data_IF_526475604835
#
_entry.id   IF_526475604835
#
_cell.length_a   1.000
_cell.length_b   1.000
_cell.length_c   1.000
_cell.angle_alpha   90.00
_cell.angle_beta   90.00
_cell.angle_gamma   90.00
#
_symmetry.space_group_name_H-M   'P 1'
#
loop_
_entity.id
_entity.type
_entity.pdbx_description
1 polymer ?
#
# COMPACT_ATOMS: atom_id res chain seq x y z
N UNK A 1 41.76 24.32 -29.85
CA UNK A 1 40.50 24.95 -30.44
C UNK A 1 40.10 23.90 -31.03
N UNK A 2 39.10 23.05 -31.28
CA UNK A 2 38.62 22.00 -31.23
C UNK A 2 37.03 21.88 -31.35
N UNK A 3 36.50 21.99 -32.03
CA UNK A 3 35.01 21.90 -32.16
C UNK A 3 34.22 20.83 -32.39
N UNK A 4 33.89 19.42 -31.41
CA UNK A 4 33.47 18.66 -32.35
C UNK A 4 31.83 18.62 -33.10
N UNK A 5 31.70 18.24 -33.89
CA UNK A 5 30.29 18.44 -34.82
C UNK A 5 29.09 17.58 -34.18
N UNK A 6 27.78 18.60 -33.56
CA UNK A 6 27.04 18.38 -33.18
C UNK A 6 26.00 17.59 -34.21
N UNK A 7 25.38 16.32 -34.00
CA UNK A 7 24.86 15.07 -34.89
C UNK A 7 23.08 16.00 -34.56
N UNK A 8 22.56 16.25 -36.06
CA UNK A 8 21.66 16.74 -36.16
C UNK A 8 20.20 15.10 -35.36
N UNK A 9 19.45 15.70 -34.80
CA UNK A 9 18.06 14.80 -33.82
C UNK A 9 17.17 14.61 -35.68
N UNK A 10 17.06 13.34 -35.92
CA UNK A 10 16.16 12.64 -37.09
C UNK A 10 15.14 12.97 -36.23
N UNK A 11 14.32 13.73 -37.48
CA UNK A 11 12.81 14.17 -37.55
C UNK A 11 11.68 12.75 -37.74
N UNK A 12 11.09 12.51 -36.88
CA UNK A 12 10.49 11.65 -36.66
C UNK A 12 9.35 11.56 -37.59
N UNK A 13 9.23 11.11 -38.76
CA UNK A 13 8.36 10.64 -39.94
C UNK A 13 6.80 11.22 -39.19
N UNK A 14 6.04 12.36 -39.43
CA UNK A 14 4.71 12.31 -38.85
C UNK A 14 3.89 10.95 -40.05
N UNK A 15 4.10 10.84 -40.96
CA UNK A 15 3.31 9.37 -41.17
C UNK A 15 3.55 8.18 -40.97
N UNK A 16 4.55 8.03 -40.34
CA UNK A 16 4.63 6.61 -39.89
C UNK A 16 3.69 6.77 -38.63
N UNK A 17 3.44 7.60 -37.63
CA UNK A 17 2.43 8.20 -36.79
C UNK A 17 1.43 8.10 -37.00
N UNK A 18 0.89 8.55 -37.95
CA UNK A 18 -0.64 8.08 -38.44
C UNK A 18 -0.65 7.02 -38.97
N UNK A 19 0.04 6.05 -39.05
CA UNK A 19 -0.02 4.68 -39.47
C UNK A 19 0.12 3.55 -38.37
N UNK A 20 0.66 4.24 -37.68
CA UNK A 20 0.52 2.96 -36.38
C UNK A 20 -0.90 4.13 -35.47
N UNK A 21 -1.37 4.82 -35.49
CA UNK A 21 -2.45 5.37 -34.89
C UNK A 21 -3.67 4.52 -35.65
N UNK A 22 -3.89 4.38 -36.90
CA UNK A 22 -4.40 3.93 -37.53
C UNK A 22 -4.83 2.09 -37.56
N UNK A 23 -3.74 1.73 -37.49
CA UNK A 23 -3.84 0.47 -37.21
C UNK A 23 -4.32 0.02 -35.66
N UNK A 24 -3.87 1.12 -35.31
CA UNK A 24 -4.40 0.51 -33.46
C UNK A 24 -5.94 1.08 -33.56
N UNK A 25 -6.24 1.54 -34.39
CA UNK A 25 -7.69 2.24 -34.29
C UNK A 25 -8.58 0.63 -35.09
N UNK A 26 -7.83 -0.03 -36.15
CA UNK A 26 -8.68 -0.97 -36.86
C UNK A 26 -8.50 -2.01 -35.87
N UNK A 27 -7.12 -2.07 -35.30
CA UNK A 27 -7.58 -3.37 -34.06
C UNK A 27 -8.39 -2.98 -33.05
N UNK A 28 -8.74 -2.12 -32.56
CA UNK A 28 -9.49 -2.10 -31.10
C UNK A 28 -11.24 -2.12 -31.93
N UNK A 29 -11.02 -1.83 -33.55
CA UNK A 29 -12.56 -1.98 -33.99
C UNK A 29 -12.95 -3.43 -34.37
N UNK A 30 -11.99 -4.42 -34.72
CA UNK A 30 -11.66 -5.86 -34.90
C UNK A 30 -12.19 -6.40 -33.70
N UNK A 31 -11.56 -5.98 -32.19
CA UNK A 31 -11.98 -6.56 -31.36
C UNK A 31 -12.96 -6.24 -30.44
N UNK A 32 -14.02 -5.47 -30.75
CA UNK A 32 -15.10 -4.63 -30.27
C UNK A 32 -16.13 -5.80 -31.45
N UNK A 33 -15.72 -5.76 -32.64
CA UNK A 33 -16.27 -7.06 -33.41
C UNK A 33 -16.53 -8.40 -32.61
N UNK A 34 -15.49 -9.05 -32.79
CA UNK A 34 -15.49 -9.87 -31.71
C UNK A 34 -15.90 -10.15 -30.32
N UNK A 35 -15.87 -9.42 -29.49
CA UNK A 35 -17.21 -9.27 -28.12
C UNK A 35 -18.43 -8.95 -28.25
N UNK A 36 -18.53 -8.60 -29.30
CA UNK A 36 -20.05 -8.24 -29.81
C UNK A 36 -20.80 -9.62 -30.64
N UNK A 37 -20.15 -10.34 -31.72
CA UNK A 37 -20.08 -11.69 -31.71
C UNK A 37 -19.85 -12.58 -30.50
N UNK A 38 -19.44 -13.00 -30.19
CA UNK A 38 -18.99 -13.59 -29.10
C UNK A 38 -20.57 -13.56 -27.99
N UNK A 39 -20.73 -12.38 -27.70
CA UNK A 39 -22.04 -11.83 -26.70
C UNK A 39 -23.40 -12.31 -27.62
N UNK A 40 -22.99 -12.36 -28.73
CA UNK A 40 -24.58 -12.78 -29.83
C UNK A 40 -24.73 -13.96 -29.41
N UNK A 41 -23.78 -15.03 -29.74
CA UNK A 41 -23.59 -16.05 -29.98
C UNK A 41 -24.30 -16.76 -28.54
N UNK A 42 -23.58 -16.12 -27.28
CA UNK A 42 -24.09 -16.43 -26.07
C UNK A 42 -25.99 -16.06 -25.75
N UNK A 43 -25.83 -15.47 -26.27
CA UNK A 43 -27.81 -14.83 -26.23
C UNK A 43 -28.37 -16.25 -27.29
N UNK A 44 -28.09 -16.54 -27.71
CA UNK A 44 -28.51 -17.43 -28.99
C UNK A 44 -28.66 -18.63 -28.00
N UNK A 45 -27.24 -19.07 -27.64
CA UNK A 45 -27.12 -20.41 -26.87
C UNK A 45 -27.78 -20.57 -25.60
N UNK A 46 -28.79 -19.11 -24.73
CA UNK A 46 -29.42 -19.15 -23.93
C UNK A 46 -31.19 -19.20 -24.41
N UNK A 47 -31.32 -19.03 -25.79
CA UNK A 47 -32.73 -18.69 -26.47
C UNK A 47 -32.92 -20.34 -26.20
N UNK A 48 -32.08 -21.24 -26.66
CA UNK A 48 -32.66 -22.75 -27.13
C UNK A 48 -32.63 -24.17 -26.37
N UNK A 49 -32.67 -23.57 -24.77
CA UNK A 49 -33.13 -24.60 -23.71
C UNK A 49 -34.26 -24.35 -23.09
N UNK A 50 -35.17 -25.00 -23.73
CA UNK A 50 -36.80 -24.93 -23.18
C UNK A 50 -36.70 -26.62 -22.89
N UNK A 51 -37.62 -26.76 -21.20
CA UNK A 51 -38.58 -27.64 -21.17
C UNK A 51 -37.64 -28.76 -19.89
N UNK A 52 -37.97 -28.70 -18.49
CA UNK A 52 -38.11 -29.35 -17.84
C UNK A 52 -38.43 -29.25 -16.44
N UNK A 53 -39.43 -29.41 -16.56
CA UNK A 53 -40.61 -29.00 -14.80
C UNK A 53 -39.81 -30.32 -13.94
N UNK A 54 -39.72 -29.70 -12.64
CA UNK A 54 -39.64 -30.73 -11.86
C UNK A 54 -39.49 -29.77 -10.31
N UNK A 55 -41.10 -30.01 -9.44
CA UNK A 55 -41.12 -29.06 -8.57
C UNK A 55 -40.37 -30.04 -7.13
N UNK A 56 -39.52 -29.14 -6.34
CA UNK A 56 -39.51 -29.34 -4.90
C UNK A 56 -39.32 -28.18 -3.87
N UNK A 57 -40.01 -27.79 -3.47
CA UNK A 57 -40.32 -26.63 -2.13
C UNK A 57 -39.54 -27.22 -1.29
N UNK A 58 -38.47 -26.51 -0.83
CA UNK A 58 -37.77 -26.51 0.15
C UNK A 58 -37.93 -25.00 0.91
N UNK A 59 -38.58 -24.55 1.82
CA UNK A 59 -38.80 -23.66 2.21
C UNK A 59 -37.71 -23.09 2.80
N UNK A 60 -37.59 -22.02 2.87
CA UNK A 60 -36.12 -21.49 3.26
C UNK A 60 -36.07 -21.35 4.50
N UNK A 61 -36.04 -21.80 5.29
CA UNK A 61 -35.38 -21.29 6.67
C UNK A 61 -34.79 -20.10 6.97
N UNK A 62 -34.66 -18.90 7.17
CA UNK A 62 -34.39 -17.77 7.13
C UNK A 62 -33.15 -17.63 8.62
N UNK A 63 -32.03 -18.64 8.15
CA UNK A 63 -30.69 -17.92 8.94
C UNK A 63 -30.56 -16.79 8.45
N UNK A 64 -30.44 -16.13 10.18
CA UNK A 64 -29.87 -15.45 10.48
C UNK A 64 -28.04 -15.52 10.23
N UNK A 65 -27.57 -14.22 9.54
CA UNK A 65 -25.90 -14.47 9.66
C UNK A 65 -25.73 -14.58 10.98
N UNK A 66 -24.88 -15.63 10.94
CA UNK A 66 -24.38 -15.96 12.59
C UNK A 66 -23.35 -14.95 12.57
N UNK A 67 -23.56 -14.20 13.49
CA UNK A 67 -22.43 -12.99 13.91
C UNK A 67 -21.28 -14.18 13.95
N UNK A 68 -19.88 -13.87 13.65
CA UNK A 68 -18.99 -14.17 13.82
C UNK A 68 -18.43 -13.93 15.50
N UNK A 69 -17.98 -14.97 15.96
CA UNK A 69 -18.21 -14.80 17.58
C UNK A 69 -17.03 -14.25 17.78
N UNK A 70 -16.25 -12.83 17.95
CA UNK A 70 -15.00 -12.62 18.33
C UNK A 70 -14.48 -13.57 18.95
N UNK A 71 -13.04 -14.27 18.14
CA UNK A 71 -12.39 -14.93 19.23
C UNK A 71 -11.44 -14.23 19.86
N UNK A 72 -10.94 -14.84 20.70
CA UNK A 72 -10.63 -14.35 21.93
C UNK A 72 -9.13 -13.47 22.03
N UNK A 73 -9.15 -12.40 22.02
CA UNK A 73 -8.16 -11.34 21.89
C UNK A 73 -6.98 -12.06 22.34
N UNK A 74 -6.13 -12.54 21.87
CA UNK A 74 -4.74 -13.51 22.04
C UNK A 74 -3.71 -12.27 22.29
N UNK A 75 -2.94 -12.32 23.70
CA UNK A 75 -2.00 -11.14 23.91
C UNK A 75 -1.28 -11.21 22.52
N UNK A 76 -0.96 -9.84 22.09
CA UNK A 76 0.18 -9.45 21.31
C UNK A 76 1.44 -10.23 21.22
N UNK A 77 1.90 -10.39 20.28
CA UNK A 77 3.59 -11.20 20.41
C UNK A 77 4.49 -10.67 21.10
N UNK A 78 5.28 -10.61 22.04
CA UNK A 78 5.85 -10.12 22.60
C UNK A 78 7.35 -9.68 21.89
N UNK A 79 7.61 -7.98 21.92
CA UNK A 79 9.15 -8.00 21.49
C UNK A 79 9.78 -7.38 22.16
N UNK A 80 11.17 -7.65 21.43
CA UNK A 80 12.09 -7.47 22.57
C UNK A 80 12.64 -5.66 22.24
N UNK A 81 13.56 -5.43 22.91
CA UNK A 81 13.96 -3.78 22.99
C UNK A 81 15.10 -4.00 21.73
N UNK A 82 14.90 -2.68 20.46
CA UNK A 82 15.82 -3.05 19.31
C UNK A 82 17.28 -2.48 19.66
N UNK A 83 18.16 -3.37 19.17
CA UNK A 83 19.82 -3.40 19.31
C UNK A 83 20.51 -2.98 17.82
N UNK A 84 21.69 -2.67 18.22
CA UNK A 84 22.39 -2.66 16.83
C UNK A 84 22.85 -3.95 16.71
N UNK A 85 22.37 -5.18 17.94
CA UNK A 85 23.44 -6.18 17.83
C UNK A 85 22.09 -7.27 17.25
N UNK A 86 20.79 -6.57 17.96
CA UNK A 86 19.40 -7.54 17.48
C UNK A 86 18.48 -6.43 16.75
N UNK A 87 19.34 -5.93 15.65
CA UNK A 87 17.75 -5.03 15.35
C UNK A 87 16.33 -5.62 14.20
N UNK A 88 15.21 -4.36 14.77
CA UNK A 88 14.40 -4.71 14.01
C UNK A 88 14.14 -4.78 12.11
N UNK A 89 14.05 -6.09 11.54
CA UNK A 89 13.68 -5.34 10.13
C UNK A 89 12.21 -5.10 10.31
N UNK A 90 12.00 -3.86 9.47
CA UNK A 90 10.98 -2.66 9.19
C UNK A 90 10.75 -3.16 7.69
N UNK A 91 9.39 -4.09 7.36
CA UNK A 91 8.59 -3.86 6.11
C UNK A 91 7.75 -2.49 5.90
N UNK A 92 8.38 -1.81 5.07
CA UNK A 92 7.46 -0.61 4.77
C UNK A 92 6.90 -0.41 3.55
N UNK A 93 5.67 -0.20 3.03
CA UNK A 93 5.55 -0.24 1.89
C UNK A 93 3.77 -0.28 1.39
N UNK A 94 3.17 -0.92 0.07
CA UNK A 94 1.62 -0.98 -0.10
C UNK A 94 1.29 -0.29 -1.75
N UNK A 95 0.63 0.79 -1.59
CA UNK A 95 0.17 1.00 -2.75
C UNK A 95 0.87 2.27 -3.04
N UNK A 96 0.89 3.57 -4.39
CA UNK A 96 1.56 4.85 -4.35
C UNK A 96 1.87 5.39 -2.99
N UNK A 97 1.10 5.62 -1.93
CA UNK A 97 1.11 6.31 -0.65
C UNK A 97 1.97 5.01 0.35
N UNK A 98 1.67 4.12 0.29
CA UNK A 98 2.91 3.28 1.12
C UNK A 98 4.38 3.39 -0.02
N UNK A 99 4.50 3.51 -0.72
CA UNK A 99 5.90 3.73 -1.44
C UNK A 99 6.47 4.53 -0.73
N UNK A 100 5.55 6.27 -0.32
CA UNK A 100 6.01 7.73 -0.22
C UNK A 100 5.98 7.36 1.74
N UNK A 101 5.71 6.36 2.09
CA UNK A 101 5.67 6.01 3.71
C UNK A 101 7.48 5.55 3.81
N UNK A 102 7.67 4.39 2.73
CA UNK A 102 9.06 3.88 2.35
C UNK A 102 9.66 4.72 2.42
N UNK A 103 9.89 5.41 1.52
CA UNK A 103 10.87 6.99 0.89
C UNK A 103 11.13 7.55 2.41
N UNK A 104 10.22 8.02 2.71
CA UNK A 104 10.14 8.78 4.30
C UNK A 104 10.91 8.31 5.43
N UNK A 105 10.50 6.71 5.58
CA UNK A 105 10.25 6.48 6.88
C UNK A 105 12.12 5.59 6.69
N UNK A 106 12.56 5.09 5.67
CA UNK A 106 13.90 4.10 5.46
C UNK A 106 14.76 5.38 5.94
N UNK A 107 15.41 6.26 5.26
CA UNK A 107 15.86 7.10 6.37
C UNK A 107 16.50 7.46 7.47
N UNK A 108 14.83 7.79 8.00
CA UNK A 108 14.76 7.65 9.64
C UNK A 108 15.20 5.94 10.20
N UNK A 109 14.94 4.60 9.96
CA UNK A 109 15.18 3.80 10.47
C UNK A 109 16.68 3.73 10.25
N UNK A 110 17.28 4.19 8.96
CA UNK A 110 18.71 3.95 8.92
C UNK A 110 19.53 4.31 9.89
N UNK A 111 18.83 5.57 10.27
CA UNK A 111 19.83 6.58 11.24
C UNK A 111 19.48 6.30 12.82
N UNK A 112 18.79 5.40 13.21
CA UNK A 112 18.71 5.08 14.26
C UNK A 112 19.73 4.00 14.30
N UNK A 113 20.01 3.13 13.80
CA UNK A 113 20.87 1.72 13.40
C UNK A 113 20.24 0.58 14.39
N UNK A 114 18.97 0.71 14.59
CA UNK A 114 18.60 -0.49 15.28
C UNK A 114 17.15 -0.95 14.73
N UNK A 115 17.15 -0.32 13.37
CA UNK A 115 15.95 -0.87 12.39
C UNK A 115 16.21 -0.95 11.49
N UNK A 116 15.98 -1.84 10.83
CA UNK A 116 16.45 -2.37 8.74
C UNK A 116 15.73 -1.89 8.30
N UNK A 117 15.50 -1.34 7.23
CA UNK A 117 13.92 -0.90 6.31
C UNK A 117 14.36 -1.83 5.28
N UNK A 118 13.30 -2.53 4.95
CA UNK A 118 12.86 -3.02 3.77
C UNK A 118 11.55 -2.32 2.90
N UNK A 119 11.79 -2.34 1.54
CA UNK A 119 11.24 -1.46 1.10
C UNK A 119 10.30 -2.22 -0.13
N UNK A 120 8.57 -2.06 -0.49
CA UNK A 120 8.18 -2.50 -1.50
C UNK A 120 6.88 -1.88 -1.52
N UNK A 121 6.66 -1.58 -2.69
CA UNK A 121 5.31 -1.23 -3.11
C UNK A 121 4.97 -1.41 -4.38
N UNK A 122 3.54 -1.26 -5.06
CA UNK A 122 2.73 -1.30 -6.26
C UNK A 122 1.98 0.07 -6.14
N UNK A 123 2.59 1.00 -7.61
CA UNK A 123 1.22 2.15 -7.69
C UNK A 123 -0.14 1.51 -8.42
N UNK A 124 -0.65 2.30 -8.25
CA UNK A 124 -1.98 2.04 -8.82
C UNK A 124 -2.77 0.67 -8.14
N UNK A 125 -2.26 -0.15 -7.28
CA UNK A 125 -2.59 -1.29 -6.71
C UNK A 125 -3.73 -1.08 -5.44
N UNK A 126 -4.50 -2.14 -4.65
CA UNK A 126 -5.10 -1.66 -3.57
C UNK A 126 -5.56 -3.18 -3.30
N UNK A 127 -6.25 -3.46 -2.18
CA UNK A 127 -6.87 -4.69 -1.66
C UNK A 127 -7.93 -5.02 -3.14
N UNK A 128 -8.94 -3.78 -3.32
CA UNK A 128 -10.11 -4.21 -4.13
C UNK A 128 -9.70 -4.80 -5.68
N UNK A 129 -8.71 -4.81 -5.97
CA UNK A 129 -7.84 -5.20 -7.42
C UNK A 129 -7.12 -6.41 -7.34
N UNK A 130 -7.33 -7.53 -6.47
CA UNK A 130 -6.36 -8.51 -6.93
C UNK A 130 -6.44 -9.45 -7.99
N UNK A 131 -7.08 -8.99 -8.87
CA UNK A 131 -7.08 -9.48 -10.62
C UNK A 131 -5.69 -8.74 -10.75
N UNK A 132 -5.54 -7.51 -10.63
CA UNK A 132 -4.56 -6.60 -11.13
C UNK A 132 -3.12 -6.67 -10.17
N UNK A 133 -3.59 -6.69 -8.88
CA UNK A 133 -1.97 -6.90 -8.19
C UNK A 133 -2.39 -7.39 -6.82
N UNK A 134 -2.28 -9.21 -6.93
CA UNK A 134 -2.58 -9.81 -5.99
C UNK A 134 -1.75 -9.58 -4.56
N UNK A 135 -2.30 -9.04 -3.85
CA UNK A 135 -1.58 -8.37 -2.61
C UNK A 135 -1.48 -9.36 -1.55
N UNK A 136 -1.97 -10.53 -1.63
CA UNK A 136 -2.41 -11.76 -0.50
C UNK A 136 -1.42 -11.98 -1.03
N UNK A 137 -1.32 -12.63 -2.11
CA UNK A 137 0.22 -13.62 -2.19
C UNK A 137 1.03 -12.92 -2.33
N UNK A 138 1.27 -11.74 -2.54
CA UNK A 138 2.79 -10.84 -2.52
C UNK A 138 2.66 -10.48 -1.08
N UNK A 139 2.40 -10.31 0.05
CA UNK A 139 2.38 -10.43 1.84
C UNK A 139 2.59 -11.37 1.70
N UNK A 140 1.93 -13.01 1.70
CA UNK A 140 2.73 -14.31 1.73
C UNK A 140 4.48 -14.53 1.24
N UNK A 141 4.45 -13.71 0.19
CA UNK A 141 6.09 -13.74 -0.40
C UNK A 141 6.79 -13.36 0.67
N UNK A 142 6.45 -11.70 0.70
CA UNK A 142 7.09 -10.98 1.14
C UNK A 142 7.75 -12.01 2.97
N UNK A 143 6.84 -12.02 3.66
CA UNK A 143 6.64 -12.65 5.06
C UNK A 143 7.68 -14.19 5.15
N UNK A 144 7.27 -14.30 3.98
CA UNK A 144 8.67 -16.08 3.54
C UNK A 144 10.04 -15.45 3.29
N UNK A 145 9.98 -14.31 2.26
CA UNK A 145 11.48 -14.01 1.97
C UNK A 145 11.86 -12.93 2.71
N UNK A 146 11.56 -11.51 3.07
CA UNK A 146 12.16 -10.85 3.95
C UNK A 146 12.15 -11.13 5.49
N UNK A 147 11.35 -11.70 5.75
CA UNK A 147 10.79 -11.59 7.27
C UNK A 147 10.63 -10.86 8.34
N UNK A 148 10.16 -10.09 8.13
CA UNK A 148 10.09 -8.61 8.79
C UNK A 148 9.41 -9.40 9.86
N UNK A 149 10.06 -8.29 10.99
CA UNK A 149 9.65 -8.20 13.00
C UNK A 149 8.51 -7.18 13.11
N UNK A 150 8.72 -6.12 12.45
CA UNK A 150 7.18 -5.44 12.02
C UNK A 150 7.19 -4.79 10.45
N UNK A 151 5.89 -4.50 10.23
CA UNK A 151 5.62 -3.90 9.07
C UNK A 151 4.47 -3.32 9.07
N UNK A 152 4.70 -1.54 8.71
CA UNK A 152 4.60 -0.45 8.36
C UNK A 152 3.70 -0.49 7.13
N UNK A 153 2.46 -0.46 6.76
CA UNK A 153 1.51 -0.68 5.49
C UNK A 153 0.86 0.57 5.20
N UNK A 154 0.65 0.61 4.06
CA UNK A 154 -0.42 1.99 3.73
C UNK A 154 -0.73 1.95 2.70
N UNK A 155 -2.40 1.24 2.51
CA UNK A 155 -3.17 0.89 1.40
C UNK A 155 -4.28 1.27 1.75
N UNK A 156 -4.96 1.86 0.14
CA UNK A 156 -6.65 2.34 0.46
C UNK A 156 -6.73 3.15 -0.65
N UNK A 157 -5.80 3.64 -1.47
CA UNK A 157 -6.04 5.22 -2.20
C UNK A 157 -6.65 4.98 -3.22
N UNK A 158 -6.41 3.59 -3.84
CA UNK A 158 -7.48 3.22 -5.29
C UNK A 158 -8.52 2.15 -4.86
N UNK A 159 -8.88 2.13 -3.69
CA UNK A 159 -10.18 1.11 -2.97
C UNK A 159 -11.37 1.70 -2.71
N UNK A 160 -11.61 2.84 -3.84
CA UNK A 160 -12.71 3.56 -4.08
C UNK A 160 -13.44 2.63 -4.88
N UNK A 161 -13.51 1.31 -5.42
CA UNK A 161 -13.44 0.76 -6.58
C UNK A 161 -14.41 -0.32 -6.23
N UNK A 162 -15.15 -1.07 -7.77
CA UNK A 162 -15.61 -2.67 -7.11
C UNK A 162 -14.88 -3.66 -6.73
N UNK A 163 -14.91 -4.57 -6.29
CA UNK A 163 -13.97 -5.46 -5.94
C UNK A 163 -15.08 -6.56 -7.35
N UNK A 164 -13.06 -6.78 -7.74
CA UNK A 164 -13.35 -7.94 -8.95
C UNK A 164 -12.83 -9.97 -7.48
N UNK A 165 -14.35 -10.68 -8.00
CA UNK A 165 -13.86 -12.04 -6.96
C UNK A 165 -14.59 -13.05 -7.41
N UNK A 166 -13.44 -13.64 -8.43
CA UNK A 166 -14.00 -15.13 -9.24
C UNK A 166 -15.33 -15.14 -10.23
N UNK A 167 -14.59 -13.81 -11.06
CA UNK A 167 -16.05 -13.60 -12.10
C UNK A 167 -17.20 -12.60 -11.34
N UNK A 168 -17.07 -12.26 -10.13
CA UNK A 168 -17.97 -11.54 -9.98
C UNK A 168 -17.75 -9.85 -9.40
N UNK A 169 -18.45 -9.02 -10.11
CA UNK A 169 -17.82 -7.82 -9.91
C UNK A 169 -18.97 -7.10 -8.24
N UNK A 170 -18.54 -7.22 -7.65
CA UNK A 170 -19.19 -6.28 -6.03
C UNK A 170 -19.16 -4.56 -5.80
N UNK A 171 -20.16 -4.38 -6.20
CA UNK A 171 -19.85 -2.93 -5.95
C UNK A 171 -19.69 -2.31 -5.10
N UNK A 172 -19.10 -1.11 -5.13
CA UNK A 172 -18.60 -0.03 -4.08
C UNK A 172 -19.38 0.38 -2.91
N UNK A 173 -19.11 0.47 -1.87
CA UNK A 173 -20.01 1.02 -0.46
C UNK A 173 -21.07 0.18 -0.54
N UNK A 174 -21.72 -0.40 -0.77
CA UNK A 174 -22.51 -1.85 -0.69
C UNK A 174 -22.34 -2.50 0.33
N UNK A 175 -23.07 -3.18 1.29
CA UNK A 175 -23.12 -3.48 2.43
C UNK A 175 -22.20 -4.74 2.35
N UNK A 176 -22.26 -5.86 0.90
CA UNK A 176 -21.01 -6.99 0.33
C UNK A 176 -20.13 -6.38 0.29
N UNK A 177 -19.72 -5.03 -0.18
CA UNK A 177 -18.73 -4.73 -1.03
C UNK A 177 -17.93 -4.63 0.90
N UNK A 178 -18.40 -4.38 1.80
CA UNK A 178 -17.90 -3.88 2.91
C UNK A 178 -17.58 -4.76 3.59
N UNK A 179 -18.47 -5.92 3.62
CA UNK A 179 -17.86 -7.19 3.90
C UNK A 179 -16.89 -7.85 3.69
N UNK A 180 -16.73 -8.19 1.72
CA UNK A 180 -15.65 -8.45 1.27
C UNK A 180 -14.08 -7.74 1.55
N UNK A 181 -14.06 -6.52 1.62
CA UNK A 181 -13.60 -5.63 2.06
C UNK A 181 -12.65 -6.08 3.43
N UNK A 182 -13.12 -6.01 4.22
CA UNK A 182 -13.07 -6.17 5.78
C UNK A 182 -12.24 -7.28 5.55
N UNK A 183 -13.14 -8.41 5.26
CA UNK A 183 -12.47 -9.91 5.21
C UNK A 183 -10.91 -9.72 4.22
N UNK A 184 -11.02 -9.28 3.39
CA UNK A 184 -9.53 -9.04 2.64
C UNK A 184 -8.46 -8.36 3.67
N UNK A 185 -9.03 -7.64 4.19
CA UNK A 185 -7.99 -6.44 4.88
C UNK A 185 -7.67 -7.57 6.42
N UNK A 186 -8.72 -8.09 6.80
CA UNK A 186 -8.49 -9.15 8.03
C UNK A 186 -7.53 -9.93 7.65
N UNK A 187 -7.88 -11.27 6.71
CA UNK A 187 -6.89 -11.87 6.06
C UNK A 187 -5.81 -11.35 5.62
N UNK A 188 -5.14 -9.98 5.20
CA UNK A 188 -3.87 -9.87 5.13
C UNK A 188 -3.02 -9.50 6.47
N UNK A 189 -3.98 -8.68 7.41
CA UNK A 189 -3.55 -8.47 8.52
C UNK A 189 -2.84 -9.87 9.24
N UNK A 190 -3.73 -10.93 9.09
CA UNK A 190 -3.30 -12.14 9.88
C UNK A 190 -2.14 -13.10 8.53
N UNK A 191 -2.08 -13.05 7.44
CA UNK A 191 -1.11 -13.03 6.74
C UNK A 191 0.28 -12.44 7.25
N UNK A 192 -0.23 -11.44 7.46
CA UNK A 192 1.42 -10.52 8.29
C UNK A 192 1.97 -11.24 9.84
N UNK A 193 0.79 -11.43 10.83
CA UNK A 193 0.61 -12.10 12.06
C UNK A 193 1.70 -13.43 11.80
N UNK A 194 0.68 -14.43 11.25
CA UNK A 194 1.14 -15.56 10.95
C UNK A 194 2.42 -16.14 10.49
N UNK A 195 3.23 -14.80 9.45
CA UNK A 195 3.98 -14.69 8.69
C UNK A 195 5.55 -14.43 9.93
N UNK A 196 4.98 -14.33 11.14
CA UNK A 196 6.09 -13.76 11.96
C UNK A 196 6.18 -12.21 12.00
N UNK A 197 5.44 -11.39 11.86
CA UNK A 197 5.33 -10.12 12.14
C UNK A 197 5.20 -10.05 13.55
N UNK A 198 5.61 -9.57 14.64
CA UNK A 198 5.61 -9.18 15.96
C UNK A 198 4.70 -8.02 16.25
N UNK A 199 4.48 -6.63 15.56
CA UNK A 199 3.91 -5.59 15.39
C UNK A 199 3.40 -4.99 13.72
N UNK A 200 2.37 -4.97 13.31
CA UNK A 200 1.44 -4.06 12.64
C UNK A 200 1.55 -3.28 12.63
N UNK A 201 1.86 -1.74 11.63
CA UNK A 201 1.32 -0.53 11.89
C UNK A 201 0.76 -0.10 10.67
N UNK A 202 -0.59 -0.26 10.30
CA UNK A 202 -1.69 -0.27 9.26
C UNK A 202 -1.76 1.62 9.57
N UNK A 203 -1.00 2.30 8.68
CA UNK A 203 -0.85 3.49 8.44
C UNK A 203 -2.29 3.88 7.95
N UNK A 204 -3.43 4.45 7.82
CA UNK A 204 -4.65 4.88 7.09
C UNK A 204 -4.66 6.17 6.34
N UNK A 205 -5.60 6.33 5.38
CA UNK A 205 -5.59 7.15 4.25
C UNK A 205 -5.77 8.57 4.77
N UNK A 206 -5.27 9.63 4.34
CA UNK A 206 -5.05 10.95 4.48
C UNK A 206 -6.30 11.54 4.22
N UNK A 207 -6.57 12.87 4.82
CA UNK A 207 -7.24 13.81 3.89
C UNK A 207 -6.91 14.25 2.66
N UNK A 208 -7.94 13.75 1.59
CA UNK A 208 -7.36 14.08 0.27
C UNK A 208 -7.76 15.87 -0.27
N UNK A 209 -7.22 16.35 -1.53
CA UNK A 209 -7.35 17.46 -1.71
C UNK A 209 -9.13 17.07 -2.37
N UNK A 210 -9.55 16.50 -3.34
CA UNK A 210 -11.28 16.13 -3.69
C UNK A 210 -11.73 15.85 -2.49
N UNK A 211 -13.00 16.56 -2.38
CA UNK A 211 -13.57 16.09 -1.01
C UNK A 211 -14.62 15.02 -1.32
N UNK A 212 -15.17 14.65 -2.50
CA UNK A 212 -15.36 13.65 -2.49
C UNK A 212 -14.83 12.13 -2.57
N UNK A 213 -13.76 12.17 -2.04
CA UNK A 213 -12.88 11.10 -2.17
C UNK A 213 -12.52 11.46 -0.51
N UNK A 214 -13.07 12.32 0.18
CA UNK A 214 -12.53 11.74 1.73
C UNK A 214 -13.88 11.14 2.50
N UNK A 215 -15.22 11.44 2.16
CA UNK A 215 -16.21 10.50 2.77
C UNK A 215 -15.95 8.84 2.27
N UNK A 216 -15.16 8.92 1.16
CA UNK A 216 -14.39 7.01 0.73
C UNK A 216 -13.28 6.66 1.44
N UNK A 217 -12.03 7.66 1.94
CA UNK A 217 -11.21 7.68 2.43
C UNK A 217 -11.59 7.21 4.11
N UNK A 218 -12.58 7.83 4.61
CA UNK A 218 -13.14 7.77 5.62
C UNK A 218 -13.98 6.28 6.01
N UNK A 219 -14.28 6.11 5.03
CA UNK A 219 -15.02 4.42 4.79
C UNK A 219 -13.85 3.52 5.44
N UNK A 220 -12.91 3.39 4.03
CA UNK A 220 -11.73 2.70 4.56
C UNK A 220 -10.96 2.94 5.35
N UNK A 221 -11.06 3.79 6.00
CA UNK A 221 -10.34 3.79 7.56
C UNK A 221 -10.96 3.51 8.54
N UNK A 222 -12.62 3.58 8.63
CA UNK A 222 -12.99 2.59 9.57
C UNK A 222 -13.21 1.13 9.25
N UNK A 223 -12.80 0.85 8.79
CA UNK A 223 -13.14 -0.95 7.87
C UNK A 223 -11.18 -0.82 9.00
N UNK A 224 -10.44 -0.36 8.05
CA UNK A 224 -9.04 -1.01 8.65
C UNK A 224 -9.10 -0.95 10.07
N UNK A 225 -9.44 0.21 11.10
CA UNK A 225 -9.49 0.08 12.21
C UNK A 225 -10.01 -0.47 12.96
N UNK A 226 -11.47 -0.81 12.04
CA UNK A 226 -12.39 -1.94 13.18
C UNK A 226 -11.15 -3.43 13.46
N UNK A 227 -10.79 -3.95 11.53
CA UNK A 227 -10.14 -4.87 11.43
C UNK A 227 -8.90 -5.08 12.54
N UNK A 228 -7.91 -3.85 12.38
CA UNK A 228 -7.07 -3.67 13.20
C UNK A 228 -7.24 -4.20 14.96
N UNK A 229 -8.33 -4.16 15.30
CA UNK A 229 -9.14 -3.77 16.78
C UNK A 229 -9.22 -5.82 16.94
N UNK A 230 -9.51 -6.69 15.79
CA UNK A 230 -9.85 -7.86 15.87
C UNK A 230 -8.34 -8.52 15.75
N UNK A 231 -7.35 -7.97 15.55
CA UNK A 231 -5.81 -8.57 15.00
C UNK A 231 -4.74 -7.95 16.41
N UNK A 232 -4.61 -8.95 17.09
CA UNK A 232 -3.94 -8.22 18.46
C UNK A 232 -2.46 -8.64 17.97
N UNK A 233 -1.47 -7.46 17.86
CA UNK A 233 -0.43 -6.71 17.59
C UNK A 233 -0.36 -6.23 16.35
N UNK A 234 -1.76 -5.49 15.71
CA UNK A 234 -2.10 -4.78 14.60
C UNK A 234 -2.29 -3.30 15.72
N UNK A 235 -2.15 -2.32 14.62
CA UNK A 235 -2.19 -0.56 15.61
C UNK A 235 -2.66 -0.60 14.56
N UNK A 236 -3.85 0.63 14.12
CA UNK A 236 -4.06 1.35 13.10
C UNK A 236 -3.45 3.03 13.49
N UNK A 237 -2.84 3.08 12.95
CA UNK A 237 -2.08 4.88 12.67
C UNK A 237 -2.85 5.87 12.20
N UNK A 238 -3.06 6.65 12.91
CA UNK A 238 -4.50 7.56 12.08
C UNK A 238 -3.20 8.61 11.86
N UNK A 239 -3.34 9.01 10.62
CA UNK A 239 -2.75 10.50 9.74
C UNK A 239 -3.81 11.03 9.48
N UNK A 240 -4.98 11.53 10.11
CA UNK A 240 -6.07 12.03 9.22
C UNK A 240 -5.38 13.38 9.60
N UNK A 241 -5.61 13.88 11.26
CA UNK A 241 -5.56 15.25 11.26
C UNK A 241 -3.77 15.52 11.13
N UNK A 242 -2.74 14.78 10.91
CA UNK A 242 -1.40 15.46 10.76
C UNK A 242 -1.30 15.82 9.63
N UNK A 243 -2.46 15.47 8.15
CA UNK A 243 -2.89 16.65 6.80
C UNK A 243 -3.86 17.13 6.82
N UNK A 244 -4.61 17.25 7.88
CA UNK A 244 -5.37 18.81 8.26
C UNK A 244 -5.23 19.99 8.37
N UNK A 245 -5.90 21.20 8.36
CA UNK A 245 -5.79 22.22 8.87
C UNK A 245 -6.02 22.27 10.65
N UNK A 246 -5.92 23.28 11.11
CA UNK A 246 -6.45 23.66 12.62
C UNK A 246 -8.33 23.54 12.40
N UNK A 247 -8.60 23.38 11.16
CA UNK A 247 -9.91 23.50 11.05
C UNK A 247 -10.60 22.14 10.62
N UNK A 248 -9.86 21.13 10.39
CA UNK A 248 -10.07 19.86 10.32
C UNK A 248 -10.14 20.02 8.37
N UNK A 249 -9.66 20.64 8.11
CA UNK A 249 -10.22 20.77 6.55
C UNK A 249 -8.98 20.57 5.61
N UNK A 250 -8.75 20.00 4.21
CA UNK A 250 -7.67 19.34 3.59
C UNK A 250 -6.52 20.97 3.41
N UNK A 251 -5.49 20.35 4.26
CA UNK A 251 -3.65 21.29 3.46
C UNK A 251 -3.16 21.17 2.81
N UNK A 252 -2.99 21.35 1.70
CA UNK A 252 -2.30 21.37 0.58
C UNK A 252 -0.98 21.72 0.81
N UNK A 253 0.12 22.36 1.73
CA UNK A 253 1.48 21.97 2.34
C UNK A 253 1.84 21.10 1.90
N UNK A 254 1.38 20.03 2.34
CA UNK A 254 1.97 18.34 2.27
C UNK A 254 1.98 17.84 0.92
N UNK A 255 1.40 18.29 0.23
CA UNK A 255 0.77 17.63 -0.95
C UNK A 255 1.45 18.19 -2.01
N UNK A 256 1.41 16.64 -2.96
CA UNK A 256 1.93 17.65 -4.66
C UNK A 256 0.59 17.85 -5.26
N UNK A 257 0.71 18.49 -6.61
CA UNK A 257 -0.58 19.40 -7.30
C UNK A 257 -1.61 18.23 -7.61
N UNK A 258 -1.76 16.84 -6.98
CA UNK A 258 -2.61 16.43 -7.45
C UNK A 258 -3.54 16.41 -6.39
N UNK A 259 -3.17 16.37 -5.06
CA UNK A 259 -3.99 16.41 -4.24
C UNK A 259 -4.45 15.37 -3.14
N UNK A 260 -3.34 14.25 -3.77
CA UNK A 260 -3.43 12.95 -3.44
C UNK A 260 -1.79 12.55 -2.47
N UNK A 261 -0.81 12.51 -3.46
CA UNK A 261 0.64 12.28 -3.03
C UNK A 261 0.86 13.09 -2.19
N UNK A 262 2.26 12.62 -1.54
CA UNK A 262 2.93 13.81 -0.35
C UNK A 262 3.95 14.77 -1.06
N UNK A 263 4.23 15.65 -0.63
CA UNK A 263 5.23 16.57 -0.63
C UNK A 263 6.12 15.85 -0.30
N UNK A 264 7.69 15.80 -0.57
CA UNK A 264 8.74 15.24 0.55
C UNK A 264 8.42 15.63 2.21
N UNK A 265 8.58 16.85 2.35
CA UNK A 265 8.11 17.24 3.68
C UNK A 265 6.35 16.73 4.20
N UNK A 266 5.63 16.18 3.37
CA UNK A 266 4.91 15.64 3.79
C UNK A 266 5.31 14.24 3.93
N UNK A 267 6.11 13.36 3.31
CA UNK A 267 6.88 11.70 3.24
C UNK A 267 7.57 12.15 5.23
N UNK A 268 8.23 13.13 4.98
CA UNK A 268 8.95 13.30 6.35
C UNK A 268 8.12 13.19 7.62
N UNK A 269 7.30 13.97 7.41
CA UNK A 269 6.11 14.16 8.21
C UNK A 269 4.97 12.79 9.09
N UNK A 270 5.08 12.29 8.08
CA UNK A 270 4.26 11.04 7.52
C UNK A 270 5.25 9.93 8.67
N UNK A 271 6.66 9.66 8.11
CA UNK A 271 7.67 8.64 8.35
C UNK A 271 8.10 9.41 9.70
N UNK A 272 7.77 10.24 10.48
CA UNK A 272 7.90 10.79 11.85
C UNK A 272 7.09 10.62 12.82
N UNK A 273 5.77 10.45 12.50
CA UNK A 273 4.41 9.88 12.82
C UNK A 273 4.68 8.34 13.23
N UNK A 274 4.87 7.60 12.43
CA UNK A 274 5.19 6.04 12.15
C UNK A 274 6.31 5.89 12.92
N UNK A 275 7.55 6.57 12.88
CA UNK A 275 8.68 6.35 13.20
C UNK A 275 8.34 6.09 15.16
N UNK A 276 7.35 7.07 15.32
CA UNK A 276 7.01 7.12 17.17
C UNK A 276 6.06 5.64 17.70
N UNK A 277 5.79 5.79 16.51
CA UNK A 277 4.92 4.39 16.87
C UNK A 277 5.76 2.88 17.10
N UNK A 278 6.33 2.84 15.79
CA UNK A 278 7.57 1.58 16.08
C UNK A 278 8.69 2.09 17.55
N UNK A 279 8.96 3.20 17.88
CA UNK A 279 9.71 3.69 19.04
C UNK A 279 8.82 2.93 20.03
N UNK A 280 7.72 3.41 20.48
CA UNK A 280 6.43 3.21 21.88
C UNK A 280 6.91 1.16 22.11
N UNK A 281 6.75 0.63 20.57
CA UNK A 281 6.70 -0.82 20.88
C UNK A 281 8.21 -1.29 21.14
N UNK A 282 9.05 -1.07 20.77
CA UNK A 282 10.43 -1.63 20.42
C UNK A 282 11.96 -1.03 21.06
N UNK A 283 12.15 0.47 21.40
CA UNK A 283 12.78 0.99 21.94
C UNK A 283 11.87 2.34 23.38
N UNK A 284 11.29 1.55 23.57
CA UNK A 284 10.72 2.58 24.63
C UNK A 284 11.24 2.97 26.19
N UNK A 285 12.65 2.81 25.93
CA UNK A 285 13.46 3.59 27.20
C UNK A 285 14.13 4.19 25.96
N UNK A 286 14.11 4.94 25.02
CA UNK A 286 14.83 5.76 24.17
C UNK A 286 15.57 4.82 22.84
N UNK A 287 15.91 5.39 21.90
CA UNK A 287 17.46 4.81 21.07
C UNK A 287 18.60 5.22 22.05
N UNK A 288 19.65 3.82 21.62
CA UNK A 288 21.08 3.94 22.65
C UNK A 288 21.37 5.47 21.68
N UNK A 289 21.69 6.32 22.11
CA UNK A 289 22.89 7.13 22.29
C UNK A 289 23.89 6.93 20.76
N UNK A 290 24.29 7.78 20.07
CA UNK A 290 25.01 7.58 19.28
C UNK A 290 26.18 7.86 19.98
N UNK A 291 27.14 7.02 20.54
CA UNK A 291 28.58 7.09 21.34
C UNK A 291 29.43 8.31 20.42
N UNK A 292 29.68 9.23 20.73
CA UNK A 292 30.54 10.13 19.95
C UNK A 292 31.49 9.63 19.16
N UNK A 293 31.67 9.87 17.97
CA UNK A 293 33.00 9.33 16.81
C UNK A 293 34.25 9.91 18.05
N UNK A 294 34.69 9.26 18.20
CA UNK A 294 36.45 9.78 18.63
C UNK A 294 36.52 10.64 17.71
N UNK A 295 37.16 12.15 17.92
CA UNK A 295 37.75 13.14 16.98
C UNK A 295 39.01 12.52 16.40
N UNK A 296 39.10 12.74 14.90
CA UNK A 296 40.13 12.46 14.23
C UNK A 296 40.84 13.49 14.36
N UNK A 297 41.82 13.55 15.36
CA UNK A 297 42.83 14.74 15.36
C UNK A 297 43.51 14.44 13.88
N UNK A 298 43.22 15.86 13.42
CA UNK A 298 44.36 15.93 11.93
C UNK A 298 46.16 15.52 12.25
N UNK A 299 46.17 14.59 12.07
CA UNK A 299 47.83 14.13 12.16
C UNK A 299 48.30 15.61 11.23
N UNK A 300 48.98 16.39 11.63
CA UNK A 300 49.81 17.53 11.00
C UNK A 300 51.06 16.86 10.79
N UNK A 301 51.69 16.19 9.69
CA UNK A 301 53.23 15.80 9.58
C UNK A 301 53.47 17.26 9.32
N UNK A 302 54.06 17.77 9.89
CA UNK A 302 55.39 18.93 9.46
C UNK A 302 56.52 18.09 8.52
N UNK A 303 56.85 18.10 7.68
CA UNK A 303 57.99 17.71 6.83
C UNK A 303 58.98 19.23 6.98
N UNK A 304 59.70 19.71 7.58
CA UNK A 304 60.56 20.28 7.39
C UNK A 304 61.99 19.95 6.88
N UNK A 305 62.15 20.13 5.54
CA UNK A 305 62.68 20.21 4.85
C UNK A 305 63.74 20.93 4.95
N UNK A 306 64.82 21.16 5.65
CA UNK A 306 66.46 21.96 5.15
C UNK A 306 67.67 21.57 4.12
N UNK A 307 67.32 22.13 3.48
CA UNK A 307 68.56 22.41 2.40
C UNK A 307 69.74 22.98 2.81
N UNK A 308 71.04 23.04 2.38
CA UNK A 308 72.18 23.80 2.59
C UNK A 308 72.49 24.26 1.41
#
# INVERSE_FOLDING_TARGET
METGPYAPLRSRDPRRRRRRQARRRLVLLALVVLVLAVVAAVLVARAGGGGGKDGSSSKATGGKPAGATPKPITPPPKVWVATKADPVRVWAGGDSLGGELGYGLAPVLEQSKVFMPILYYKESSGICRWDFFDWGRKMTSIMHTARPNAVAIMMGTNDTQSIWDNGVWTAYGKPAWKTKYAARVGDMMQTMLDGGARRVYWVGMPIMGESWRNSRMKLINGIVKEQAALHAGVQYVDIWPLFATANGTYDAKWRAGDGVHLTVAGQERLAKTVFAALKKDWAPYGLPSAKPTPDASPSVSASASSSP
#
